data_IF_371399102176
#
_entry.id   IF_371399102176
#
_cell.length_a   1.000
_cell.length_b   1.000
_cell.length_c   1.000
_cell.angle_alpha   90.00
_cell.angle_beta   90.00
_cell.angle_gamma   90.00
#
_symmetry.space_group_name_H-M   'P 1'
#
loop_
_entity.id
_entity.type
_entity.pdbx_description
1 polymer ?
#
# COMPACT_ATOMS: atom_id res chain seq x y z
N UNK A 1 35.36 5.50 18.22
CA UNK A 1 34.39 5.94 17.14
C UNK A 1 33.24 5.33 17.62
N UNK A 2 32.09 6.18 17.50
CA UNK A 2 30.79 5.57 17.75
C UNK A 2 30.59 4.89 16.06
N UNK A 3 29.88 3.67 16.33
CA UNK A 3 29.31 2.73 14.94
C UNK A 3 28.19 3.77 14.52
N UNK A 4 27.60 5.03 15.15
CA UNK A 4 26.27 5.38 14.76
C UNK A 4 26.12 6.23 13.56
N UNK A 5 27.51 6.83 12.83
CA UNK A 5 27.88 7.63 11.97
C UNK A 5 27.85 7.26 10.32
N UNK A 6 27.40 5.48 10.58
CA UNK A 6 27.60 5.04 8.76
C UNK A 6 26.44 5.03 8.05
N UNK A 7 26.62 5.54 6.70
CA UNK A 7 25.45 5.39 6.12
C UNK A 7 24.68 4.34 5.36
N UNK A 8 25.70 2.79 6.03
CA UNK A 8 24.70 1.69 5.85
C UNK A 8 23.69 1.71 6.45
N UNK A 9 23.52 2.16 7.32
CA UNK A 9 22.21 2.76 8.15
C UNK A 9 20.79 2.99 7.90
N UNK A 10 21.13 3.80 6.78
CA UNK A 10 20.40 4.64 5.86
C UNK A 10 19.63 4.01 4.74
N UNK A 11 20.61 2.82 4.31
CA UNK A 11 20.73 2.14 3.31
C UNK A 11 19.80 0.62 3.78
N UNK A 12 20.20 0.76 5.33
CA UNK A 12 18.94 -0.49 6.04
C UNK A 12 17.75 -0.47 6.01
N UNK A 13 17.27 1.22 6.00
CA UNK A 13 15.82 2.00 6.16
C UNK A 13 15.27 2.08 5.39
N UNK A 14 16.06 2.17 3.98
CA UNK A 14 15.83 2.29 2.63
C UNK A 14 15.15 0.93 2.40
N UNK A 15 15.41 -0.12 2.50
CA UNK A 15 15.51 -1.89 2.85
C UNK A 15 14.06 -2.20 3.54
N UNK A 16 13.77 -1.85 4.46
CA UNK A 16 12.83 -2.00 5.05
C UNK A 16 11.30 -1.01 4.71
N UNK A 17 11.73 0.18 4.52
CA UNK A 17 10.72 0.71 3.98
C UNK A 17 9.95 0.21 2.44
N UNK A 18 11.09 -0.19 1.31
CA UNK A 18 10.33 -0.91 0.38
C UNK A 18 9.95 -2.20 0.72
N UNK A 19 10.43 -3.13 2.07
CA UNK A 19 9.78 -4.44 2.09
C UNK A 19 8.30 -4.05 2.72
N UNK A 20 7.93 -2.67 3.40
CA UNK A 20 6.94 -2.51 3.94
C UNK A 20 5.65 -2.36 2.69
N UNK A 21 6.21 -1.65 1.53
CA UNK A 21 5.74 -1.03 0.30
C UNK A 21 5.62 -2.57 -0.61
N UNK A 22 6.28 -3.24 -0.35
CA UNK A 22 5.79 -4.33 -1.23
C UNK A 22 4.89 -5.21 -0.59
N UNK A 23 4.84 -5.55 0.78
CA UNK A 23 3.42 -5.91 1.55
C UNK A 23 2.13 -4.95 1.13
N UNK A 24 2.56 -3.50 0.90
CA UNK A 24 1.16 -2.69 0.62
C UNK A 24 0.41 -2.76 -0.72
N UNK A 25 1.48 -3.12 -1.89
CA UNK A 25 1.25 -3.61 -2.98
C UNK A 25 0.84 -4.98 -3.18
N UNK A 26 0.59 -5.75 -2.17
CA UNK A 26 -0.07 -7.12 -2.33
C UNK A 26 -1.36 -7.03 -1.80
N UNK A 27 -1.46 -6.33 -0.49
CA UNK A 27 -2.52 -6.05 -0.20
C UNK A 27 -3.61 -5.39 -1.11
N UNK A 28 -3.36 -4.43 -1.66
CA UNK A 28 -4.09 -3.82 -2.46
C UNK A 28 -4.24 -4.48 -3.88
N UNK A 29 -3.46 -5.26 -4.49
CA UNK A 29 -3.85 -5.89 -5.23
C UNK A 29 -4.45 -7.46 -5.00
N UNK A 30 -4.60 -7.82 -4.30
CA UNK A 30 -5.37 -9.08 -3.71
C UNK A 30 -6.93 -8.20 -3.05
N UNK A 31 -6.80 -7.16 -2.66
CA UNK A 31 -8.28 -6.18 -2.23
C UNK A 31 -8.99 -6.01 -3.56
N UNK A 32 -8.27 -5.79 -4.49
CA UNK A 32 -8.97 -5.61 -5.44
C UNK A 32 -9.41 -6.82 -6.57
N UNK A 33 -8.73 -7.54 -6.44
CA UNK A 33 -8.83 -9.25 -6.76
C UNK A 33 -10.21 -9.36 -6.35
N UNK A 34 -10.48 -9.96 -5.33
CA UNK A 34 -11.81 -9.70 -3.96
C UNK A 34 -12.79 -9.39 -4.28
N UNK A 35 -12.74 -7.70 -4.46
CA UNK A 35 -13.71 -7.28 -4.78
C UNK A 35 -14.17 -7.51 -5.84
N UNK A 36 -13.67 -7.43 -7.14
CA UNK A 36 -13.83 -7.91 -8.53
C UNK A 36 -14.49 -9.42 -8.89
N UNK A 37 -14.46 -9.93 -7.57
CA UNK A 37 -15.01 -11.05 -7.24
C UNK A 37 -16.26 -11.70 -7.75
N UNK A 38 -17.21 -11.00 -7.14
CA UNK A 38 -18.79 -11.09 -7.34
C UNK A 38 -19.10 -10.84 -8.79
N UNK A 39 -18.03 -9.79 -9.52
CA UNK A 39 -19.13 -9.78 -11.20
C UNK A 39 -18.08 -10.78 -11.67
N UNK A 40 -17.18 -10.70 -11.39
CA UNK A 40 -16.22 -11.85 -12.22
C UNK A 40 -17.48 -13.36 -12.08
N UNK A 41 -17.84 -13.68 -11.47
CA UNK A 41 -18.86 -15.32 -10.87
C UNK A 41 -19.86 -14.66 -11.80
N UNK A 42 -20.85 -13.65 -11.70
CA UNK A 42 -21.87 -13.04 -12.48
C UNK A 42 -21.69 -13.00 -14.16
N UNK A 43 -20.72 -12.78 -14.79
CA UNK A 43 -20.39 -12.86 -16.31
C UNK A 43 -20.12 -14.77 -16.15
N UNK A 44 -19.58 -15.35 -15.64
CA UNK A 44 -20.31 -16.76 -15.97
C UNK A 44 -21.01 -17.59 -16.23
N UNK A 45 -22.14 -16.47 -15.41
CA UNK A 45 -23.46 -17.08 -15.93
C UNK A 45 -23.84 -17.83 -14.39
N UNK A 46 -22.77 -17.65 -13.54
CA UNK A 46 -23.30 -18.54 -11.88
C UNK A 46 -24.01 -18.14 -10.96
N UNK A 47 -24.28 -16.93 -12.10
CA UNK A 47 -25.46 -15.66 -10.90
C UNK A 47 -26.66 -16.48 -10.60
N UNK A 48 -27.52 -17.61 -10.99
CA UNK A 48 -28.68 -18.41 -10.82
C UNK A 48 -28.37 -19.22 -9.30
N UNK A 49 -26.86 -18.95 -8.56
CA UNK A 49 -26.61 -20.07 -7.45
C UNK A 49 -25.96 -19.13 -6.60
N UNK A 50 -25.80 -17.70 -6.44
CA UNK A 50 -25.36 -17.21 -5.87
C UNK A 50 -25.90 -15.91 -5.43
N UNK A 51 -26.29 -16.03 -4.17
CA UNK A 51 -26.85 -15.07 -2.95
C UNK A 51 -26.10 -13.74 -3.11
N UNK A 52 -26.99 -12.46 -3.55
CA UNK A 52 -26.54 -11.16 -3.42
C UNK A 52 -25.80 -10.95 -2.08
N UNK A 53 -25.76 -11.57 -1.25
CA UNK A 53 -25.18 -11.08 -0.16
C UNK A 53 -23.26 -11.66 -0.09
N UNK A 54 -23.44 -12.72 -0.59
CA UNK A 54 -21.79 -12.78 -1.27
C UNK A 54 -21.03 -12.23 -1.96
N UNK A 55 -21.82 -11.79 -2.64
CA UNK A 55 -20.92 -10.49 -3.74
C UNK A 55 -20.94 -9.38 -2.47
N UNK A 56 -21.82 -9.31 -2.00
CA UNK A 56 -21.23 -7.85 -1.29
C UNK A 56 -20.49 -7.67 0.18
N UNK A 57 -20.24 -9.48 0.78
CA UNK A 57 -19.50 -9.93 1.80
C UNK A 57 -17.88 -9.96 0.59
N UNK A 58 -17.77 -10.42 -0.89
CA UNK A 58 -16.48 -10.06 -1.30
C UNK A 58 -16.28 -8.76 -1.57
N UNK A 59 -17.09 -7.76 -1.96
CA UNK A 59 -16.86 -6.65 -1.98
C UNK A 59 -16.33 -5.59 -0.65
N UNK A 60 -16.79 -5.84 0.33
CA UNK A 60 -16.38 -5.71 1.77
C UNK A 60 -15.17 -6.28 1.50
N UNK A 61 -14.68 -7.04 1.84
CA UNK A 61 -13.55 -7.98 2.54
C UNK A 61 -12.72 -6.84 1.09
N UNK A 62 -12.28 -6.93 -0.06
CA UNK A 62 -11.36 -6.70 -0.95
C UNK A 62 -11.14 -4.99 -0.61
N UNK A 63 -12.68 -4.24 -0.57
CA UNK A 63 -12.38 -3.08 0.01
C UNK A 63 -11.78 -3.13 1.52
N UNK A 64 -11.79 -3.42 2.42
CA UNK A 64 -11.07 -3.79 3.39
C UNK A 64 -9.17 -4.06 3.33
N UNK A 65 -9.17 -4.48 2.36
CA UNK A 65 -7.83 -5.04 2.23
C UNK A 65 -7.14 -3.87 1.49
N UNK A 66 -7.68 -2.99 0.70
CA UNK A 66 -7.38 -1.85 -0.37
C UNK A 66 -6.86 -0.70 0.87
N UNK A 67 -7.73 -0.39 1.75
CA UNK A 67 -7.62 0.16 3.19
C UNK A 67 -6.92 -0.20 4.07
N UNK A 68 -6.37 -1.53 4.38
CA UNK A 68 -5.15 -2.14 4.83
C UNK A 68 -4.02 -1.53 4.33
N UNK A 69 -3.60 -2.15 3.31
CA UNK A 69 -2.51 -1.98 1.95
C UNK A 69 -2.33 -0.38 1.84
N UNK A 70 -3.13 0.43 1.59
CA UNK A 70 -3.09 1.75 1.74
C UNK A 70 -2.29 2.47 3.16
N UNK A 71 -3.00 1.85 4.22
CA UNK A 71 -2.84 2.35 5.50
C UNK A 71 -1.10 1.79 6.12
N UNK A 72 -1.13 0.47 5.50
CA UNK A 72 0.64 0.08 5.38
C UNK A 72 1.80 1.33 4.74
N UNK A 73 0.90 1.59 3.83
CA UNK A 73 2.13 2.55 2.64
C UNK A 73 2.38 3.87 3.63
N UNK A 74 1.55 4.11 3.72
CA UNK A 74 1.41 5.32 4.79
C UNK A 74 1.94 5.39 5.79
N UNK A 75 1.59 4.81 6.79
CA UNK A 75 2.37 4.16 7.64
C UNK A 75 4.17 4.28 7.39
N UNK A 76 4.22 3.63 6.79
CA UNK A 76 5.58 2.84 6.42
C UNK A 76 6.45 4.52 6.06
N UNK A 77 5.79 5.26 5.21
CA UNK A 77 6.42 6.52 4.50
C UNK A 77 6.48 7.58 6.26
N UNK A 78 5.56 7.34 7.56
CA UNK A 78 5.76 8.43 8.06
C UNK A 78 6.87 8.00 8.92
N UNK A 79 6.98 6.41 9.39
CA UNK A 79 7.75 5.77 9.66
C UNK A 79 9.39 5.79 9.59
N UNK A 80 9.33 5.80 8.24
CA UNK A 80 10.52 6.01 7.36
C UNK A 80 11.12 7.82 7.72
N UNK A 81 10.19 8.64 7.43
CA UNK A 81 9.74 10.59 7.35
C UNK A 81 10.47 10.64 9.06
N UNK A 82 10.22 9.79 10.34
CA UNK A 82 10.34 10.13 11.60
C UNK A 82 11.75 9.50 11.84
N UNK A 83 12.15 8.49 11.16
CA UNK A 83 13.78 7.65 11.08
C UNK A 83 14.47 8.81 10.73
N UNK A 84 14.56 9.17 9.50
CA UNK A 84 14.96 10.60 8.80
C UNK A 84 15.33 11.37 9.59
N UNK A 85 14.32 11.96 10.79
CA UNK A 85 14.68 13.05 11.11
C UNK A 85 15.46 13.03 12.70
N UNK A 86 15.78 11.80 12.42
CA UNK A 86 16.70 10.87 14.01
C UNK A 86 17.88 11.12 13.38
N UNK A 87 18.38 10.94 11.93
CA UNK A 87 19.98 10.34 11.90
C UNK A 87 20.74 12.14 11.68
N UNK A 88 21.87 12.24 12.20
CA UNK A 88 22.98 12.95 11.80
C UNK A 88 23.22 13.53 10.58
N UNK A 89 23.72 14.31 10.36
CA UNK A 89 24.10 15.02 9.14
C UNK A 89 25.14 14.06 8.67
N UNK A 90 25.90 13.54 8.96
CA UNK A 90 26.99 12.60 8.79
C UNK A 90 26.89 11.16 8.27
N UNK A 91 25.24 10.76 9.01
CA UNK A 91 24.56 9.33 7.95
C UNK A 91 24.36 9.41 6.94
N UNK A 92 24.00 10.73 6.07
CA UNK A 92 23.32 10.73 5.09
C UNK A 92 24.52 10.82 3.98
N UNK A 93 24.30 9.87 2.80
CA UNK A 93 25.41 9.86 1.47
C UNK A 93 25.29 11.06 0.98
N UNK A 94 26.30 11.86 0.93
CA UNK A 94 26.02 13.18 -0.42
C UNK A 94 25.86 12.77 -1.41
N UNK A 95 24.70 13.98 -1.91
CA UNK A 95 24.20 13.72 -2.96
C UNK A 95 22.78 12.47 -3.81
N UNK A 96 22.62 11.72 -2.60
CA UNK A 96 21.78 11.05 -3.10
C UNK A 96 20.15 11.56 -3.06
N UNK A 97 19.17 11.00 -3.46
CA UNK A 97 18.13 11.38 -3.68
C UNK A 97 17.00 11.05 -2.36
N UNK A 98 17.23 11.42 -1.47
CA UNK A 98 16.18 11.39 -0.01
C UNK A 98 14.52 10.93 -0.31
N UNK A 99 14.31 11.75 -0.74
CA UNK A 99 12.77 12.08 -1.06
C UNK A 99 12.31 10.66 -2.39
N UNK A 100 13.38 10.01 -2.61
CA UNK A 100 12.31 8.91 -4.03
C UNK A 100 11.89 7.47 -3.36
N UNK A 101 12.43 7.49 -1.93
CA UNK A 101 11.46 6.47 -1.28
C UNK A 101 9.71 6.39 -0.47
N UNK A 102 9.86 8.04 0.18
CA UNK A 102 8.96 8.34 0.66
C UNK A 102 8.17 8.50 -0.53
N UNK A 103 8.65 9.28 -1.44
CA UNK A 103 7.72 9.81 -3.32
C UNK A 103 6.76 7.76 -3.37
N UNK A 104 7.54 7.23 -3.39
CA UNK A 104 6.84 5.97 -3.79
C UNK A 104 5.62 4.91 -3.10
N UNK A 105 6.01 5.43 -1.71
CA UNK A 105 5.40 5.56 -0.62
C UNK A 105 3.45 5.97 -0.81
N UNK A 106 3.63 7.68 -0.72
CA UNK A 106 2.71 8.48 -1.19
C UNK A 106 1.76 8.23 -2.83
N UNK A 107 2.79 7.78 -3.93
CA UNK A 107 2.14 7.56 -5.33
C UNK A 107 1.42 6.03 -4.91
N UNK A 108 1.70 5.43 -4.11
CA UNK A 108 0.52 4.21 -3.84
C UNK A 108 -0.35 4.00 -3.15
N UNK A 109 -0.35 5.37 -2.27
CA UNK A 109 -1.48 5.79 -0.88
C UNK A 109 -2.08 6.48 -1.97
N UNK A 110 -2.03 7.49 -2.65
CA UNK A 110 -2.49 7.99 -3.12
C UNK A 110 -3.57 6.40 -4.37
N UNK A 111 -2.67 6.18 -5.07
CA UNK A 111 -3.05 4.93 -5.78
C UNK A 111 -4.50 4.15 -5.61
N UNK A 112 -4.03 3.99 -4.27
CA UNK A 112 -5.44 2.89 -2.85
C UNK A 112 -6.60 3.71 -2.97
N UNK A 113 -6.50 5.11 -2.85
CA UNK A 113 -7.26 5.57 -2.51
C UNK A 113 -8.06 6.10 -3.65
N UNK A 114 -7.34 6.02 -4.89
CA UNK A 114 -7.94 6.43 -6.51
C UNK A 114 -8.94 5.21 -6.46
N UNK A 115 -8.33 4.05 -5.94
CA UNK A 115 -8.70 2.55 -6.62
C UNK A 115 -10.04 2.67 -5.78
N UNK A 116 -10.04 2.66 -4.54
CA UNK A 116 -11.26 2.45 -3.28
C UNK A 116 -12.34 3.48 -3.77
N UNK A 117 -12.21 5.21 -4.14
CA UNK A 117 -12.99 5.94 -4.84
C UNK A 117 -13.57 5.40 -5.75
N UNK A 118 -13.03 4.35 -6.68
CA UNK A 118 -13.34 4.55 -8.24
C UNK A 118 -14.60 2.78 -7.72
N UNK A 119 -14.05 2.16 -7.10
CA UNK A 119 -14.88 0.81 -6.77
C UNK A 119 -16.38 1.71 -6.23
N UNK A 120 -16.32 2.41 -5.74
CA UNK A 120 -17.45 3.34 -4.43
C UNK A 120 -18.15 3.59 -5.37
N UNK A 121 -17.68 4.42 -6.48
CA UNK A 121 -18.40 5.46 -7.48
C UNK A 121 -18.94 4.11 -8.81
N UNK A 122 -18.27 2.68 -9.08
CA UNK A 122 -19.12 2.13 -9.88
C UNK A 122 -19.83 1.38 -8.85
N UNK A 123 -20.65 1.36 -7.75
CA UNK A 123 -21.30 0.45 -6.50
C UNK A 123 -22.60 1.41 -6.79
N UNK A 124 -22.20 2.60 -7.01
CA UNK A 124 -23.74 3.64 -6.82
C UNK A 124 -24.22 3.76 -8.32
N UNK A 125 -23.42 2.97 -9.38
CA UNK A 125 -24.31 3.63 -11.04
C UNK A 125 -24.84 2.55 -11.14
#
# INVERSE_FOLDING_TARGET
MSYLDDPRVYFAAERTLLAWQRSAVAFIALGFVVERFGLFMRYLNLSNQINPIHSAISAFIGLMLILLGTFISLLSAIQHKRFLKSLSSQEIPPSYFLFMAPLISYVLCIGGILMMGWIVSGFVI
#
